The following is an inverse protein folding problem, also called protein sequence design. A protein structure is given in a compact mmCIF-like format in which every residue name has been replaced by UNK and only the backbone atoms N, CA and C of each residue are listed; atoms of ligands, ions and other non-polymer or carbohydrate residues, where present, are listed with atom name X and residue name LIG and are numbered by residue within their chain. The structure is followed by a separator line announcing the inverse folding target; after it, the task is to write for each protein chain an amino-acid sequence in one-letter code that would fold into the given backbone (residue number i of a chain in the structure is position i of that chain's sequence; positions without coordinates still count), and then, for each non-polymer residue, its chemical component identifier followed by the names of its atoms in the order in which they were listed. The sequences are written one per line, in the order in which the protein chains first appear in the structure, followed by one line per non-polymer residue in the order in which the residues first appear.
data_IF_661652401444
#
_entry.id   IF_661652401444
#
_cell.length_a   1.000
_cell.length_b   1.000
_cell.length_c   1.000
_cell.angle_alpha   90.00
_cell.angle_beta   90.00
_cell.angle_gamma   90.00
#
_symmetry.space_group_name_H-M   'P 1'
#
loop_
_entity.id
_entity.type
_entity.pdbx_description
1 polymer ?
#
# COMPACT_ATOMS: atom_id res chain seq x y z
N UNK A 1 0.74 15.61 -28.65
CA UNK A 1 2.04 15.39 -28.10
C UNK A 1 2.44 13.89 -27.97
N UNK A 2 3.95 13.48 -27.79
CA UNK A 2 4.28 12.49 -27.60
C UNK A 2 4.29 12.65 -26.53
N UNK A 3 4.33 11.59 -25.51
CA UNK A 3 4.55 11.20 -24.42
C UNK A 3 5.22 10.01 -23.61
N UNK A 4 6.68 10.13 -23.10
CA UNK A 4 7.47 8.69 -22.84
C UNK A 4 7.08 8.07 -21.58
N UNK A 5 6.82 7.01 -21.31
CA UNK A 5 6.39 6.39 -20.35
C UNK A 5 7.21 4.78 -20.13
N UNK A 6 6.81 4.28 -18.71
CA UNK A 6 7.46 3.06 -18.27
C UNK A 6 6.57 2.35 -17.97
N UNK A 7 6.08 1.32 -18.43
CA UNK A 7 5.10 0.19 -17.43
C UNK A 7 5.94 -0.48 -16.76
N UNK A 8 5.20 -0.39 -15.05
CA UNK A 8 6.50 -1.53 -14.35
C UNK A 8 4.79 -1.75 -13.26
N UNK A 9 5.54 -2.88 -12.58
CA UNK A 9 4.51 -3.23 -11.31
C UNK A 9 5.28 -4.09 -10.11
N UNK A 10 4.66 -3.78 -9.27
CA UNK A 10 5.18 -4.30 -7.69
C UNK A 10 4.43 -5.02 -7.39
N UNK A 11 4.66 -6.34 -7.10
CA UNK A 11 4.02 -7.90 -7.08
C UNK A 11 2.21 -7.58 -7.73
N UNK A 12 2.00 -6.98 -8.68
CA UNK A 12 1.06 -7.10 -9.84
C UNK A 12 0.29 -6.01 -9.94
N UNK A 13 0.45 -5.29 -8.44
CA UNK A 13 0.04 -3.49 -8.81
C UNK A 13 0.76 -3.15 -9.65
N UNK A 14 0.39 -2.18 -11.03
CA UNK A 14 0.57 -2.06 -12.04
C UNK A 14 0.53 -0.81 -12.27
N UNK A 15 1.99 0.24 -12.98
CA UNK A 15 2.30 1.64 -12.86
C UNK A 15 2.63 1.73 -14.48
N UNK A 16 1.97 3.12 -14.13
CA UNK A 16 2.05 4.01 -15.47
C UNK A 16 3.41 5.30 -14.99
N UNK A 17 4.84 5.00 -15.25
CA UNK A 17 5.81 5.91 -14.62
C UNK A 17 6.40 6.88 -15.71
N UNK A 18 5.91 8.01 -15.44
CA UNK A 18 6.25 9.32 -16.18
C UNK A 18 7.18 9.96 -15.49
N UNK A 19 8.26 10.24 -16.17
CA UNK A 19 9.09 11.04 -16.18
C UNK A 19 9.31 12.69 -16.51
N UNK A 20 8.92 13.35 -15.38
CA UNK A 20 8.68 15.33 -15.65
C UNK A 20 10.10 16.11 -15.45
N UNK A 21 11.38 15.01 -14.96
CA UNK A 21 12.29 15.67 -14.84
C UNK A 21 13.19 16.36 -16.99
N UNK A 22 13.15 15.25 -17.48
CA UNK A 22 13.80 14.65 -18.89
C UNK A 22 12.19 15.57 -20.33
N UNK A 23 11.21 15.35 -19.60
CA UNK A 23 10.36 16.08 -20.69
C UNK A 23 8.71 16.78 -19.80
N UNK A 24 8.41 17.37 -21.06
CA UNK A 24 6.97 18.29 -20.14
C UNK A 24 5.59 17.70 -20.55
N UNK A 25 4.69 17.52 -19.70
CA UNK A 25 3.44 17.22 -20.01
C UNK A 25 2.59 18.08 -18.82
N UNK A 26 1.28 18.14 -19.16
CA UNK A 26 0.47 18.64 -18.12
C UNK A 26 -0.86 17.09 -18.47
N UNK A 27 -0.92 16.83 -16.97
CA UNK A 27 -1.63 15.52 -17.20
C UNK A 27 -3.21 15.99 -15.86
N UNK A 28 -4.26 16.35 -16.25
CA UNK A 28 -5.39 16.39 -15.45
C UNK A 28 -6.17 15.07 -15.29
N UNK A 29 -6.74 15.20 -13.93
CA UNK A 29 -7.49 13.85 -13.99
C UNK A 29 -8.55 13.59 -14.68
N UNK A 30 -8.94 13.61 -16.26
CA UNK A 30 -9.56 13.48 -17.76
C UNK A 30 -8.70 12.73 -18.28
N UNK A 31 -8.02 12.87 -18.42
CA UNK A 31 -6.46 12.14 -19.37
C UNK A 31 -5.99 11.44 -18.39
N UNK A 32 -5.53 11.26 -16.78
CA UNK A 32 -5.16 10.86 -16.20
C UNK A 32 -6.16 9.25 -16.38
N UNK A 33 -7.76 9.60 -16.18
CA UNK A 33 -8.48 8.45 -16.31
C UNK A 33 -8.43 8.08 -17.82
N UNK A 34 -8.45 8.75 -19.46
CA UNK A 34 -8.66 8.30 -20.16
C UNK A 34 -7.01 7.18 -19.88
N UNK A 35 -5.97 7.51 -19.82
CA UNK A 35 -4.85 6.91 -19.62
C UNK A 35 -4.92 5.39 -19.10
N UNK A 36 -5.55 5.14 -17.73
CA UNK A 36 -5.90 4.42 -17.01
C UNK A 36 -6.84 3.29 -17.90
N UNK A 37 -7.77 3.57 -18.68
CA UNK A 37 -8.67 2.93 -19.02
C UNK A 37 -8.08 1.76 -19.66
N UNK A 38 -8.33 0.49 -19.65
CA UNK A 38 -7.08 -1.06 -20.24
C UNK A 38 -7.43 -1.73 -21.28
N UNK A 39 -8.94 -0.94 -22.37
CA UNK A 39 -9.03 -1.32 -23.44
C UNK A 39 -8.68 -0.13 -24.30
N UNK A 40 -9.24 1.30 -24.13
CA UNK A 40 -8.72 2.58 -24.78
C UNK A 40 -7.99 3.59 -24.36
N UNK A 41 -7.20 2.66 -22.98
CA UNK A 41 -5.76 3.44 -22.52
C UNK A 41 -4.58 3.02 -22.97
N UNK A 42 -3.64 3.27 -22.00
CA UNK A 42 -2.58 2.26 -21.46
C UNK A 42 -2.72 1.54 -20.11
N UNK A 43 -3.81 1.74 -19.33
CA UNK A 43 -3.98 0.70 -18.51
C UNK A 43 -3.64 0.59 -17.23
N UNK A 44 -3.37 1.20 -16.01
CA UNK A 44 -2.63 0.32 -15.33
C UNK A 44 -3.79 1.04 -13.89
N UNK A 45 -3.23 0.26 -12.69
CA UNK A 45 -4.09 0.98 -11.55
C UNK A 45 -3.91 2.13 -10.65
N UNK A 46 -2.25 2.53 -11.29
CA UNK A 46 -1.66 4.14 -10.58
C UNK A 46 -0.74 4.39 -11.39
N UNK A 47 -0.80 6.03 -11.50
CA UNK A 47 0.39 6.74 -12.43
C UNK A 47 0.92 7.39 -10.98
N UNK A 48 2.64 7.03 -11.61
CA UNK A 48 3.30 7.80 -10.93
C UNK A 48 4.42 8.70 -11.83
N UNK A 49 4.15 10.25 -11.01
CA UNK A 49 4.95 11.09 -11.53
C UNK A 49 6.12 11.61 -10.60
N UNK A 50 7.29 11.32 -11.80
CA UNK A 50 8.72 11.99 -11.02
C UNK A 50 9.08 13.44 -11.49
N UNK A 51 9.30 14.42 -10.22
CA UNK A 51 9.29 15.94 -10.35
C UNK A 51 10.52 16.11 -9.73
N UNK A 52 11.10 17.02 -10.20
CA UNK A 52 12.07 17.75 -9.32
C UNK A 52 11.57 17.99 -8.15
N UNK A 53 12.32 18.15 -6.82
CA UNK A 53 11.51 18.15 -5.78
C UNK A 53 11.31 19.83 -5.30
N UNK A 54 10.50 20.09 -4.40
CA UNK A 54 10.39 21.31 -4.12
C UNK A 54 10.68 21.88 -2.88
N UNK A 55 11.61 20.95 -2.32
CA UNK A 55 12.17 20.96 -1.05
C UNK A 55 13.76 20.42 -1.06
N UNK A 56 14.64 21.31 -0.67
CA UNK A 56 15.99 21.24 -1.16
C UNK A 56 16.80 20.08 -0.25
N UNK A 57 15.59 19.24 0.61
CA UNK A 57 16.50 18.14 1.11
C UNK A 57 16.02 17.03 0.65
N UNK A 58 15.21 16.84 -0.29
CA UNK A 58 14.78 15.95 -1.22
C UNK A 58 15.72 15.58 -2.71
N UNK A 59 15.76 14.35 -3.37
CA UNK A 59 15.80 14.50 -4.57
C UNK A 59 15.39 14.45 -5.63
N UNK A 60 14.31 14.22 -5.56
CA UNK A 60 12.98 13.50 -6.30
C UNK A 60 11.92 14.33 -5.72
N UNK A 61 10.56 14.12 -6.24
CA UNK A 61 9.14 14.84 -6.09
C UNK A 61 8.19 13.62 -6.62
N UNK A 62 7.64 12.94 -5.81
CA UNK A 62 6.95 11.82 -6.21
C UNK A 62 5.49 12.02 -6.22
N UNK A 63 4.64 11.94 -7.24
CA UNK A 63 3.25 12.08 -7.27
C UNK A 63 2.91 10.66 -7.84
N UNK A 64 1.50 10.37 -6.99
CA UNK A 64 0.52 9.28 -7.31
C UNK A 64 -0.81 9.30 -7.68
N UNK A 65 -1.29 8.58 -8.10
CA UNK A 65 -2.85 8.88 -8.87
C UNK A 65 -2.96 7.51 -9.21
N UNK A 66 -4.61 7.62 -8.73
CA UNK A 66 -4.93 6.07 -9.19
C UNK A 66 -5.94 6.22 -10.48
N UNK A 67 -6.21 5.31 -10.47
CA UNK A 67 -7.03 5.06 -12.17
C UNK A 67 -8.11 6.25 -12.49
N UNK A 68 -8.87 6.67 -11.20
CA UNK A 68 -9.53 7.48 -11.37
C UNK A 68 -9.50 9.10 -11.15
N UNK A 69 -8.12 9.58 -11.08
CA UNK A 69 -7.67 10.47 -11.11
C UNK A 69 -7.08 11.17 -10.05
N UNK A 70 -7.59 11.01 -8.74
CA UNK A 70 -7.30 11.30 -7.27
C UNK A 70 -5.76 11.16 -7.02
N UNK A 71 -5.37 12.01 -6.49
CA UNK A 71 -4.21 12.08 -5.63
C UNK A 71 -4.40 11.38 -4.54
N UNK A 72 -3.22 9.83 -4.28
CA UNK A 72 -2.86 9.81 -3.39
C UNK A 72 -1.79 9.80 -2.25
N UNK A 73 -1.53 9.76 -1.58
CA UNK A 73 -0.83 10.05 -0.52
C UNK A 73 0.74 9.23 -0.60
N UNK A 74 0.60 8.00 -0.88
CA UNK A 74 2.04 7.35 -0.45
C UNK A 74 0.97 5.39 -0.76
N UNK A 75 1.79 4.84 -1.64
CA UNK A 75 2.22 3.49 -2.27
C UNK A 75 3.02 2.81 -1.94
N UNK A 76 3.35 1.90 -0.79
CA UNK A 76 4.73 1.57 -0.64
C UNK A 76 5.24 0.53 -2.01
N UNK A 77 4.43 -0.01 -2.85
CA UNK A 77 4.31 -0.35 -4.22
C UNK A 77 5.23 0.51 -5.48
N UNK A 78 4.44 1.36 -5.20
CA UNK A 78 4.42 2.54 -6.24
C UNK A 78 6.05 2.93 -5.70
N UNK A 79 6.67 3.18 -4.69
CA UNK A 79 7.96 3.72 -4.34
C UNK A 79 9.18 2.78 -4.25
N UNK A 80 8.58 1.36 -4.31
CA UNK A 80 9.47 0.43 -5.11
C UNK A 80 10.15 0.44 -6.46
N UNK A 81 8.65 0.72 -7.13
CA UNK A 81 9.23 0.73 -8.79
C UNK A 81 10.01 2.32 -9.08
N UNK A 82 9.02 3.86 -8.47
CA UNK A 82 9.61 5.13 -8.62
C UNK A 82 11.43 4.45 -8.16
N UNK A 83 11.90 4.37 -6.76
CA UNK A 83 13.14 4.18 -7.18
C UNK A 83 13.87 3.25 -7.86
N UNK A 84 13.53 2.39 -8.17
CA UNK A 84 13.99 1.20 -9.53
C UNK A 84 14.15 2.36 -10.84
N UNK A 85 12.97 2.96 -10.72
CA UNK A 85 12.84 3.40 -11.86
C UNK A 85 14.19 5.12 -12.29
N UNK A 86 13.97 5.47 -11.18
CA UNK A 86 15.23 6.90 -11.42
C UNK A 86 16.52 6.20 -11.67
N UNK A 87 17.02 5.10 -11.11
CA UNK A 87 18.03 4.19 -10.98
C UNK A 87 18.20 3.92 -12.22
N UNK A 88 17.57 3.24 -13.24
CA UNK A 88 17.27 2.28 -14.30
C UNK A 88 17.43 3.46 -15.18
N UNK A 89 16.84 4.48 -15.36
CA UNK A 89 16.86 5.56 -16.11
C UNK A 89 18.32 6.49 -15.86
N UNK A 90 19.03 6.40 -14.97
CA UNK A 90 20.09 7.00 -14.73
C UNK A 90 19.86 8.60 -13.97
N UNK A 91 18.77 9.09 -13.63
CA UNK A 91 18.17 10.48 -13.20
C UNK A 91 19.24 10.44 -11.81
N UNK A 92 19.75 9.36 -11.17
CA UNK A 92 20.87 9.59 -10.49
C UNK A 92 21.53 8.12 -10.12
N UNK A 93 22.78 8.46 -9.33
CA UNK A 93 23.58 7.11 -8.98
C UNK A 93 23.41 6.73 -7.57
N UNK A 94 22.26 7.75 -6.69
CA UNK A 94 22.18 6.94 -5.45
C UNK A 94 21.53 5.64 -4.70
N UNK A 95 21.68 4.67 -4.04
CA UNK A 95 21.19 3.89 -3.84
C UNK A 95 20.08 4.11 -2.60
N UNK A 96 20.29 5.36 -1.85
CA UNK A 96 19.20 6.08 -0.94
C UNK A 96 18.88 6.79 -1.82
N UNK A 97 17.52 7.61 -1.89
CA UNK A 97 17.09 8.19 -2.54
C UNK A 97 15.92 8.95 -1.28
N UNK A 98 16.41 10.16 -1.24
CA UNK A 98 15.09 11.35 -0.70
C UNK A 98 14.56 11.76 -1.53
N UNK A 99 13.02 11.01 -1.22
CA UNK A 99 12.09 11.49 -2.06
C UNK A 99 10.96 12.19 -1.14
N UNK A 100 10.28 13.18 -2.07
CA UNK A 100 9.02 14.03 -1.36
C UNK A 100 7.84 14.02 -1.87
N UNK A 101 7.06 13.13 -0.95
CA UNK A 101 5.65 13.01 -1.28
C UNK A 101 4.57 13.81 -0.50
N UNK A 102 3.59 13.73 -0.84
CA UNK A 102 2.41 14.32 -0.32
C UNK A 102 2.47 13.99 1.63
N UNK A 103 2.70 12.68 1.72
CA UNK A 103 2.78 12.50 3.56
C UNK A 103 4.08 13.07 3.71
N UNK A 104 4.89 13.56 3.36
CA UNK A 104 6.71 13.86 3.65
C UNK A 104 7.54 13.21 2.90
N UNK A 105 8.77 13.33 3.70
CA UNK A 105 9.89 12.36 2.43
C UNK A 105 9.87 10.83 3.18
N UNK A 106 9.83 10.16 2.10
CA UNK A 106 10.43 9.14 2.27
C UNK A 106 11.67 8.62 1.83
N UNK A 107 12.94 7.42 2.33
CA UNK A 107 13.83 7.27 1.73
C UNK A 107 14.18 5.73 1.20
N UNK A 108 13.83 5.14 0.22
CA UNK A 108 13.64 3.88 -0.45
C UNK A 108 15.27 3.49 -0.59
N UNK A 109 15.70 2.58 -0.20
CA UNK A 109 17.23 2.11 -0.36
C UNK A 109 17.28 0.82 -1.28
N UNK A 110 18.02 1.19 -2.60
CA UNK A 110 17.93 0.26 -3.36
C UNK A 110 19.15 -0.77 -3.01
N UNK A 111 18.85 -2.24 -2.92
CA UNK A 111 19.96 -2.98 -2.71
C UNK A 111 19.94 -4.11 -3.60
N UNK A 112 21.05 -5.53 -3.85
CA UNK A 112 21.33 -6.13 -4.33
C UNK A 112 20.34 -6.81 -4.94
N UNK A 113 20.22 -7.15 -6.61
CA UNK A 113 19.43 -7.96 -7.10
C UNK A 113 17.72 -7.32 -7.67
N UNK A 114 17.98 -6.00 -7.44
CA UNK A 114 16.46 -5.29 -8.01
C UNK A 114 15.69 -5.18 -6.63
N UNK A 115 16.08 -5.82 -5.15
CA UNK A 115 15.56 -5.37 -4.15
C UNK A 115 15.31 -3.83 -3.96
N UNK A 116 14.21 -3.41 -2.98
CA UNK A 116 13.67 -2.19 -2.74
C UNK A 116 13.84 -2.19 -1.41
N UNK A 117 14.39 -1.76 -0.04
CA UNK A 117 13.88 -1.38 0.96
C UNK A 117 13.08 0.12 1.29
N UNK A 118 12.02 -0.05 1.69
CA UNK A 118 11.23 0.80 2.24
C UNK A 118 10.76 1.10 3.73
N UNK A 119 11.09 2.38 4.69
CA UNK A 119 10.89 2.63 5.94
C UNK A 119 9.36 2.59 5.32
N UNK A 120 8.89 2.15 6.21
CA UNK A 120 7.30 2.23 6.53
C UNK A 120 6.91 2.87 7.79
N UNK A 121 7.54 3.35 8.32
CA UNK A 121 7.50 3.86 9.97
C UNK A 121 6.70 3.18 10.72
N UNK A 122 6.32 3.78 11.89
CA UNK A 122 6.16 2.79 12.99
C UNK A 122 4.55 2.20 13.03
N UNK A 123 4.70 1.32 13.53
CA UNK A 123 2.95 0.81 14.23
C UNK A 123 2.26 1.63 14.94
N UNK A 124 1.34 1.71 15.26
CA UNK A 124 0.43 2.35 16.17
C UNK A 124 -0.55 1.72 16.61
N UNK A 125 -1.43 1.26 18.00
CA UNK A 125 -2.00 0.32 18.53
C UNK A 125 -2.72 0.59 19.45
N UNK A 126 -2.96 2.39 19.48
CA UNK A 126 -3.94 2.63 20.57
C UNK A 126 -5.03 2.92 19.88
N UNK A 127 -6.23 2.29 19.97
CA UNK A 127 -7.80 2.12 19.52
C UNK A 127 -8.07 3.87 18.26
N UNK A 128 -7.68 4.71 19.14
CA UNK A 128 -7.91 6.43 18.93
C UNK A 128 -7.17 6.74 17.40
N UNK A 129 -5.41 6.24 17.41
CA UNK A 129 -4.38 5.90 16.42
C UNK A 129 -4.98 5.16 15.04
N UNK A 130 -6.07 4.57 15.33
CA UNK A 130 -5.98 3.49 14.33
C UNK A 130 -7.33 3.70 13.53
N UNK A 131 -8.31 4.75 14.13
CA UNK A 131 -9.74 4.98 14.05
C UNK A 131 -10.95 4.25 14.75
N UNK A 132 -10.12 3.27 15.82
CA UNK A 132 -11.11 2.14 15.96
C UNK A 132 -12.15 2.61 17.18
N UNK A 133 -13.30 1.80 17.05
CA UNK A 133 -14.26 1.66 18.62
C UNK A 133 -13.48 0.68 19.55
N UNK A 134 -13.20 1.20 20.77
CA UNK A 134 -13.40 0.05 21.87
C UNK A 134 -13.02 0.77 23.17
N UNK A 135 -13.63 0.13 24.16
CA UNK A 135 -13.80 0.97 25.39
C UNK A 135 -12.83 0.78 25.72
N UNK A 136 -11.46 -0.47 25.90
CA UNK A 136 -10.15 -0.39 26.62
C UNK A 136 -9.28 -1.08 25.48
N UNK A 137 -8.01 -0.53 25.22
CA UNK A 137 -7.01 -0.83 24.43
C UNK A 137 -6.85 -2.50 25.31
N UNK A 138 -6.69 -3.34 24.20
CA UNK A 138 -6.66 -4.85 24.17
C UNK A 138 -5.83 -5.19 22.97
N UNK A 139 -5.16 -6.30 22.81
CA UNK A 139 -4.26 -6.98 22.16
C UNK A 139 -5.14 -7.65 21.11
N UNK A 140 -5.90 -8.13 21.30
CA UNK A 140 -7.00 -8.39 20.75
C UNK A 140 -8.17 -8.15 20.57
N UNK A 141 -9.23 -8.23 19.51
CA UNK A 141 -10.63 -7.69 19.81
C UNK A 141 -11.50 -8.76 19.04
N UNK A 142 -12.68 -9.01 19.30
CA UNK A 142 -13.80 -9.71 18.69
C UNK A 142 -14.42 -9.14 17.88
N UNK A 143 -14.80 -8.60 17.09
CA UNK A 143 -15.58 -8.59 15.99
C UNK A 143 -16.88 -9.43 15.40
N UNK A 144 -18.30 -9.08 15.58
CA UNK A 144 -19.49 -9.90 14.95
C UNK A 144 -19.74 -9.74 13.65
N UNK A 145 -19.43 -10.67 12.85
CA UNK A 145 -20.00 -10.73 11.62
C UNK A 145 -21.40 -10.82 11.25
N UNK A 146 -22.42 -10.82 10.38
CA UNK A 146 -23.74 -10.74 9.72
C UNK A 146 -24.24 -11.79 10.45
N UNK A 147 -23.26 -13.13 10.05
CA UNK A 147 -24.00 -14.47 10.21
C UNK A 147 -23.72 -14.88 11.62
N UNK A 148 -23.14 -13.94 12.82
CA UNK A 148 -23.65 -14.01 13.93
C UNK A 148 -22.15 -14.95 14.40
N UNK A 149 -21.29 -15.25 13.34
CA UNK A 149 -19.72 -15.33 13.46
C UNK A 149 -18.88 -14.59 14.37
N UNK A 150 -17.63 -14.71 15.08
CA UNK A 150 -17.11 -14.10 16.03
C UNK A 150 -15.77 -14.19 14.86
N UNK A 151 -15.02 -13.01 14.70
CA UNK A 151 -13.84 -12.71 14.14
C UNK A 151 -12.86 -12.25 14.84
N UNK A 152 -11.80 -12.86 15.42
CA UNK A 152 -10.75 -12.51 16.27
C UNK A 152 -10.03 -11.63 15.80
N UNK A 153 -9.37 -10.34 15.39
CA UNK A 153 -8.97 -9.36 14.94
C UNK A 153 -7.46 -8.48 15.82
N UNK A 154 -6.39 -8.98 15.43
CA UNK A 154 -5.24 -7.71 15.90
C UNK A 154 -5.91 -6.25 15.19
N UNK A 155 -5.79 -5.11 15.46
CA UNK A 155 -5.66 -3.96 14.99
C UNK A 155 -4.34 -3.43 15.20
N UNK A 156 -3.97 -2.80 13.83
CA UNK A 156 -2.98 -1.84 13.97
C UNK A 156 -2.98 -0.45 12.51
N UNK A 157 -2.36 0.71 13.35
CA UNK A 157 -1.95 1.66 12.10
C UNK A 157 -0.44 1.59 11.34
N UNK A 158 -0.67 0.79 10.28
CA UNK A 158 0.87 1.57 9.40
C UNK A 158 1.03 2.62 8.53
N UNK A 159 0.43 4.09 9.21
CA UNK A 159 0.32 4.76 8.38
C UNK A 159 -1.75 4.71 7.40
N UNK A 160 -1.93 3.43 7.66
CA UNK A 160 -3.54 3.50 7.13
C UNK A 160 -4.33 2.30 8.25
N UNK A 161 -5.57 2.44 8.63
CA UNK A 161 -5.65 1.27 9.53
C UNK A 161 -5.79 -0.09 9.14
N UNK A 162 -5.33 -1.08 9.88
CA UNK A 162 -5.35 -2.54 9.58
C UNK A 162 -6.33 -3.61 10.57
N UNK A 163 -7.52 -4.17 9.52
CA UNK A 163 -7.16 -5.62 10.88
C UNK A 163 -6.96 -6.82 10.53
N UNK A 164 -6.42 -7.14 11.15
CA UNK A 164 -5.27 -8.65 10.67
C UNK A 164 -6.03 -9.91 11.63
N UNK A 165 -6.60 -10.89 10.57
CA UNK A 165 -7.07 -12.24 11.61
C UNK A 165 -6.11 -13.74 10.90
N UNK A 166 -6.00 -14.33 11.95
CA UNK A 166 -5.32 -15.68 11.37
C UNK A 166 -6.14 -16.93 11.11
N UNK A 167 -5.50 -17.20 9.89
CA UNK A 167 -6.66 -18.21 8.76
C UNK A 167 -5.88 -19.59 9.14
N UNK A 168 -6.18 -20.28 9.17
CA UNK A 168 -5.53 -21.65 9.40
C UNK A 168 -4.74 -22.29 7.91
N UNK A 169 -5.75 -21.43 6.65
CA UNK A 169 -4.76 -21.43 4.67
C UNK A 169 -5.68 -20.26 4.89
N UNK A 170 -4.76 -19.56 4.19
CA UNK A 170 -5.16 -18.52 2.90
C UNK A 170 -5.91 -19.02 1.46
N UNK A 171 -5.61 -20.07 1.35
CA UNK A 171 -6.23 -20.34 -0.36
C UNK A 171 -7.61 -20.94 0.10
N UNK A 172 -7.92 -21.18 1.06
CA UNK A 172 -9.26 -21.01 1.73
C UNK A 172 -10.12 -20.77 2.29
N UNK A 173 -9.41 -19.74 2.57
CA UNK A 173 -9.96 -18.38 3.53
C UNK A 173 -11.29 -17.57 2.60
N UNK A 174 -12.32 -17.43 3.68
CA UNK A 174 -13.21 -16.35 2.99
C UNK A 174 -13.05 -15.34 2.14
N UNK A 175 -12.51 -14.87 1.69
CA UNK A 175 -12.09 -13.22 1.73
C UNK A 175 -12.75 -12.44 0.83
N UNK A 176 -13.24 -13.23 0.01
CA UNK A 176 -14.54 -12.59 -0.90
C UNK A 176 -16.04 -12.14 0.04
N UNK A 177 -16.29 -12.73 1.08
CA UNK A 177 -17.35 -12.87 1.72
C UNK A 177 -17.04 -12.22 3.16
N UNK A 178 -16.02 -12.35 4.17
CA UNK A 178 -15.11 -12.00 5.11
C UNK A 178 -14.91 -10.64 5.21
N UNK A 179 -14.03 -10.34 3.62
CA UNK A 179 -13.30 -9.00 3.72
C UNK A 179 -14.02 -7.68 3.09
N UNK A 180 -15.37 -7.85 3.02
CA UNK A 180 -15.87 -6.22 2.90
C UNK A 180 -16.70 -6.49 4.61
N UNK A 181 -17.40 -7.04 4.58
CA UNK A 181 -17.64 -7.28 6.66
C UNK A 181 -16.68 -6.45 7.58
N UNK A 182 -15.52 -7.14 7.32
CA UNK A 182 -14.73 -6.38 8.01
C UNK A 182 -13.97 -4.93 7.95
N UNK A 183 -14.13 -4.44 6.60
CA UNK A 183 -13.77 -3.28 5.43
C UNK A 183 -14.50 -2.56 6.17
N UNK A 184 -15.96 -2.60 6.34
CA UNK A 184 -16.99 -1.45 6.54
C UNK A 184 -17.45 -1.98 8.16
N UNK A 185 -17.16 -2.83 9.23
CA UNK A 185 -17.37 -2.71 10.11
C UNK A 185 -17.52 -1.82 11.09
N UNK A 186 -18.73 -1.80 11.99
CA UNK A 186 -19.09 -0.23 12.67
C UNK A 186 -18.15 0.23 13.82
N UNK A 187 -17.35 -0.64 14.07
CA UNK A 187 -16.64 -0.48 14.80
C UNK A 187 -14.93 0.34 14.15
N UNK A 188 -14.99 0.59 12.82
CA UNK A 188 -14.16 0.87 11.94
C UNK A 188 -14.56 2.27 11.11
N UNK A 189 -14.93 3.31 11.71
CA UNK A 189 -15.90 4.25 11.39
C UNK A 189 -14.93 5.08 10.05
N UNK A 190 -13.96 4.93 9.71
CA UNK A 190 -12.96 5.13 8.60
C UNK A 190 -12.34 4.37 7.60
N UNK A 191 -13.57 3.08 7.99
CA UNK A 191 -13.42 1.65 7.15
C UNK A 191 -11.52 1.16 7.26
N UNK A 192 -11.34 -0.27 7.52
CA UNK A 192 -10.21 -0.85 7.33
C UNK A 192 -9.67 -2.01 6.33
N UNK A 193 -8.32 -2.02 6.13
CA UNK A 193 -7.92 -3.06 5.21
C UNK A 193 -8.13 -4.35 6.34
N UNK A 194 -8.85 -5.32 5.64
CA UNK A 194 -8.97 -6.46 6.41
C UNK A 194 -7.41 -7.70 5.87
N UNK A 195 -6.51 -8.12 6.96
CA UNK A 195 -6.02 -8.81 6.19
C UNK A 195 -6.15 -10.53 6.94
N UNK A 196 -5.84 -11.83 6.40
CA UNK A 196 -6.12 -12.44 6.32
C UNK A 196 -4.48 -13.40 6.23
N UNK A 197 -4.62 -13.69 8.06
CA UNK A 197 -2.62 -13.92 7.58
C UNK A 197 -2.53 -15.89 7.92
N UNK A 198 -1.76 -16.51 7.35
CA UNK A 198 -1.42 -17.75 7.82
C UNK A 198 0.00 -17.96 8.19
N UNK A 199 0.08 -18.18 9.05
CA UNK A 199 1.46 -18.68 9.97
C UNK A 199 1.88 -20.03 9.78
N UNK A 200 3.24 -20.31 8.85
CA UNK A 200 3.25 -21.24 8.26
C UNK A 200 4.52 -22.05 9.59
N UNK A 201 5.29 -21.05 10.03
CA UNK A 201 6.50 -21.30 10.77
C UNK A 201 6.75 -19.45 11.05
N UNK A 202 7.82 -19.74 12.59
CA UNK A 202 8.32 -18.44 12.80
C UNK A 202 8.98 -17.29 12.37
N UNK A 203 9.35 -17.92 10.76
CA UNK A 203 9.91 -16.76 9.46
C UNK A 203 8.90 -17.08 8.33
N UNK A 204 7.94 -17.61 8.62
CA UNK A 204 7.17 -17.81 6.93
C UNK A 204 6.07 -17.61 7.24
N UNK A 205 5.63 -16.84 6.72
CA UNK A 205 3.65 -16.62 6.53
C UNK A 205 3.15 -16.35 5.60
N UNK A 206 2.14 -16.26 4.90
CA UNK A 206 1.22 -16.02 3.85
C UNK A 206 0.19 -15.25 4.24
N UNK A 207 -0.17 -14.31 3.39
CA UNK A 207 -1.24 -13.44 3.46
C UNK A 207 -2.11 -12.71 2.38
N UNK A 208 -3.19 -12.95 2.80
CA UNK A 208 -3.96 -11.97 1.39
C UNK A 208 -4.73 -10.83 2.38
N UNK A 209 -5.12 -9.64 1.40
CA UNK A 209 -5.78 -8.49 2.13
C UNK A 209 -6.63 -7.90 1.33
N UNK A 210 -7.97 -7.85 1.59
CA UNK A 210 -9.13 -6.82 1.03
C UNK A 210 -9.21 -5.64 1.33
N UNK A 211 -8.39 -4.70 0.33
CA UNK A 211 -8.11 -3.27 0.98
C UNK A 211 -9.02 -2.22 0.72
N UNK A 212 -8.97 -1.31 1.78
CA UNK A 212 -10.11 0.06 2.33
C UNK A 212 -10.31 0.48 0.63
N UNK A 213 -11.70 0.17 0.27
CA UNK A 213 -12.64 0.98 -0.83
C UNK A 213 -12.07 0.57 -2.24
N UNK A 214 -11.10 -0.61 -2.14
CA UNK A 214 -10.61 -1.29 -3.49
C UNK A 214 -11.04 -2.70 -3.53
N UNK A 215 -11.20 -3.87 -2.63
CA UNK A 215 -11.65 -5.26 -2.84
C UNK A 215 -9.93 -5.76 -2.57
N UNK A 216 -10.24 -7.30 -2.33
CA UNK A 216 -9.02 -8.46 -2.79
C UNK A 216 -7.84 -7.16 -3.72
N UNK A 217 -7.08 -7.28 -3.40
CA UNK A 217 -5.24 -6.92 -4.23
C UNK A 217 -4.25 -7.99 -4.15
N UNK A 218 -3.66 -8.33 -4.89
CA UNK A 218 -2.49 -8.97 -5.08
C UNK A 218 -1.60 -8.72 -3.97
N UNK A 219 -1.18 -7.19 -3.62
CA UNK A 219 -0.15 -6.79 -2.49
C UNK A 219 -0.54 -5.69 -2.08
N UNK A 220 -0.36 -5.38 -1.03
CA UNK A 220 -0.75 -4.64 -0.45
C UNK A 220 0.61 -4.60 0.91
N UNK A 221 1.82 -3.04 0.26
CA UNK A 221 2.82 -2.65 1.37
C UNK A 221 2.43 -2.69 3.05
N UNK A 222 1.50 -2.10 3.57
CA UNK A 222 1.39 -1.47 4.47
C UNK A 222 0.31 -2.61 5.76
N UNK A 223 -0.30 -4.04 4.49
CA UNK A 223 -0.94 -4.94 4.90
C UNK A 223 0.09 -5.97 5.30
N UNK A 224 1.31 -6.01 4.26
CA UNK A 224 2.04 -6.72 4.69
C UNK A 224 3.04 -6.52 6.03
N UNK A 225 3.12 -5.42 6.43
CA UNK A 225 3.74 -4.36 7.33
C UNK A 225 2.64 -5.02 8.21
N UNK A 226 1.49 -4.96 8.44
CA UNK A 226 0.55 -4.84 9.49
C UNK A 226 0.48 -6.35 10.37
N UNK A 227 0.90 -7.31 9.24
CA UNK A 227 0.37 -8.61 9.44
C UNK A 227 1.96 -9.07 10.17
N UNK A 228 2.78 -8.52 9.63
CA UNK A 228 4.23 -9.22 10.44
C UNK A 228 4.24 -8.67 11.85
N UNK A 229 3.88 -7.70 11.70
CA UNK A 229 3.75 -6.88 13.40
C UNK A 229 3.08 -8.01 14.71
N UNK A 230 1.24 -7.88 13.64
CA UNK A 230 0.38 -9.16 14.52
C UNK A 230 1.09 -9.88 14.59
N UNK A 231 2.27 -10.66 13.65
CA UNK A 231 2.30 -12.24 14.11
C UNK A 231 3.21 -12.05 15.03
N UNK A 232 4.38 -10.61 14.85
CA UNK A 232 4.79 -10.67 15.84
C UNK A 232 4.51 -10.57 17.68
N UNK A 233 4.00 -9.44 18.12
CA UNK A 233 3.20 -9.10 18.58
C UNK A 233 2.57 -10.38 19.44
N UNK A 234 1.75 -11.73 19.01
CA UNK A 234 1.55 -12.87 19.80
C UNK A 234 2.65 -13.76 19.90
N UNK A 235 3.68 -13.69 18.79
CA UNK A 235 4.44 -14.39 19.45
C UNK A 235 4.75 -15.55 18.60
N UNK A 236 4.45 -15.27 17.03
CA UNK A 236 3.90 -16.72 15.94
C UNK A 236 5.26 -16.42 15.23
N UNK A 237 5.78 -15.14 15.26
CA UNK A 237 6.97 -14.49 13.94
C UNK A 237 7.97 -14.28 14.60
#
# INVERSE_FOLDING_TARGET
MLLNFTKMHGLGNDFMVVDLITQRAYLDHLTIQRLADRHFGVGFDQLLIVEPPDVPNADFKYRIFNADGSEVEQCGNGVRCFARFVHERQLTQKTKIKVETKAGIVEPELGLHGWVRVNMGYPKFLPQDIPFIAEEPESLYDIDLSNRQKLTIDVVNMGNPHAVTIVPDVLTADVATIGPQVESHVRFPQRVNAGFLQIIDEKHARLRVFERGVGETLACGTGACAAAVSGIRRGLL
#
